data_IF_033106844289
#
_entry.id   IF_033106844289
#
_cell.length_a   1.000
_cell.length_b   1.000
_cell.length_c   1.000
_cell.angle_alpha   90.00
_cell.angle_beta   90.00
_cell.angle_gamma   90.00
#
_symmetry.space_group_name_H-M   'P 1'
#
loop_
_entity.id
_entity.type
_entity.pdbx_description
1 polymer ?
#
# COMPACT_ATOMS: atom_id res chain seq x y z
N UNK A 1 22.98 -19.02 48.87
CA UNK A 1 22.89 -20.34 50.03
C UNK A 1 21.35 -21.02 50.08
N UNK A 2 20.83 -21.53 49.49
CA UNK A 2 19.94 -22.61 50.08
C UNK A 2 19.33 -23.48 48.69
N UNK A 3 19.51 -24.89 48.80
CA UNK A 3 19.40 -25.73 48.09
C UNK A 3 17.88 -26.23 47.56
N UNK A 4 17.35 -26.69 46.38
CA UNK A 4 16.14 -27.13 47.06
C UNK A 4 16.38 -28.93 45.45
N UNK A 5 16.59 -29.43 45.85
CA UNK A 5 16.51 -31.29 45.20
C UNK A 5 15.36 -31.56 44.61
N UNK A 6 14.99 -32.20 43.69
CA UNK A 6 13.98 -32.49 43.30
C UNK A 6 14.41 -33.94 42.56
N UNK A 7 13.79 -34.90 42.76
CA UNK A 7 13.81 -36.13 42.46
C UNK A 7 13.00 -36.68 41.11
N UNK A 8 13.89 -37.39 39.96
CA UNK A 8 12.76 -38.09 39.04
C UNK A 8 11.97 -39.41 39.36
N UNK A 9 11.02 -39.44 39.09
CA UNK A 9 10.21 -40.35 39.20
C UNK A 9 9.34 -40.47 38.10
N UNK A 10 9.31 -40.99 37.16
CA UNK A 10 8.29 -40.94 35.62
C UNK A 10 6.95 -41.86 35.63
N UNK A 11 6.41 -41.00 34.90
CA UNK A 11 5.18 -41.36 34.11
C UNK A 11 4.33 -40.94 33.14
N UNK A 12 4.13 -41.73 32.23
CA UNK A 12 3.83 -41.33 30.66
C UNK A 12 2.25 -40.17 30.77
N UNK A 13 2.70 -39.70 29.33
CA UNK A 13 1.43 -38.63 29.37
C UNK A 13 1.72 -37.82 28.58
N UNK A 14 1.10 -37.64 26.96
CA UNK A 14 0.83 -36.25 26.09
C UNK A 14 1.70 -35.00 26.67
N UNK A 15 2.25 -35.26 25.50
CA UNK A 15 3.46 -34.12 25.16
C UNK A 15 2.24 -32.52 24.39
N UNK A 16 1.49 -32.46 25.65
CA UNK A 16 1.01 -30.79 24.75
C UNK A 16 2.20 -29.73 24.69
N UNK A 17 2.28 -29.66 23.62
CA UNK A 17 2.94 -28.61 23.78
C UNK A 17 2.61 -27.54 23.93
N UNK A 18 2.67 -26.79 24.81
CA UNK A 18 2.08 -24.95 24.87
C UNK A 18 3.44 -24.54 24.31
N UNK A 19 2.85 -24.01 23.56
CA UNK A 19 3.60 -22.91 23.23
C UNK A 19 3.76 -21.69 24.32
N UNK A 20 4.03 -21.79 24.63
CA UNK A 20 3.96 -20.53 26.02
C UNK A 20 5.12 -19.55 24.99
N UNK A 21 3.70 -18.72 23.78
CA UNK A 21 5.07 -17.67 23.49
C UNK A 21 5.36 -16.81 24.61
N UNK A 22 6.42 -16.66 24.87
CA UNK A 22 6.93 -15.26 25.96
C UNK A 22 6.80 -14.34 24.56
N UNK A 23 6.09 -13.34 24.84
CA UNK A 23 5.86 -12.41 24.21
C UNK A 23 6.83 -11.83 25.67
N UNK A 24 7.86 -11.74 25.02
CA UNK A 24 9.17 -10.23 25.46
C UNK A 24 8.36 -9.57 25.28
N UNK A 25 8.65 -8.53 26.27
CA UNK A 25 8.29 -6.91 25.69
C UNK A 25 9.30 -6.78 25.10
N UNK A 26 9.31 -7.02 24.09
CA UNK A 26 10.62 -6.28 22.84
C UNK A 26 10.14 -5.02 22.81
N UNK A 27 10.80 -4.14 23.18
CA UNK A 27 10.86 -2.74 23.81
C UNK A 27 10.21 -2.08 22.24
N UNK A 28 9.30 -1.24 22.19
CA UNK A 28 8.52 -0.48 21.18
C UNK A 28 10.36 0.13 21.19
N UNK A 29 11.22 -0.20 19.57
CA UNK A 29 12.16 0.08 19.42
C UNK A 29 12.10 1.78 18.45
N UNK A 30 11.76 2.58 19.22
CA UNK A 30 11.15 3.83 18.60
C UNK A 30 11.67 4.13 17.47
N UNK A 31 11.29 3.89 16.41
CA UNK A 31 11.07 4.09 14.88
C UNK A 31 11.80 5.66 15.12
N UNK A 32 13.27 5.77 14.89
CA UNK A 32 13.77 6.57 14.74
C UNK A 32 13.34 7.28 13.61
N UNK A 33 12.24 8.15 13.53
CA UNK A 33 11.66 8.78 12.28
C UNK A 33 13.09 9.47 11.91
N UNK A 34 13.32 9.38 11.06
CA UNK A 34 14.53 10.43 10.28
C UNK A 34 13.40 11.77 10.19
N UNK A 35 14.57 12.89 10.87
CA UNK A 35 14.13 14.46 10.56
C UNK A 35 13.52 14.66 9.18
N UNK A 36 12.49 15.47 9.08
CA UNK A 36 12.31 15.51 7.58
C UNK A 36 13.47 16.19 6.40
N UNK A 37 13.15 16.01 5.11
CA UNK A 37 14.46 16.44 4.55
C UNK A 37 14.72 18.08 4.45
N UNK A 38 15.81 18.69 4.81
CA UNK A 38 15.65 19.89 5.27
C UNK A 38 14.91 21.14 4.11
N UNK A 39 14.26 20.48 3.07
CA UNK A 39 13.45 21.01 2.07
C UNK A 39 12.15 20.61 2.34
N UNK A 40 12.07 20.40 3.32
CA UNK A 40 10.38 20.08 4.02
C UNK A 40 10.36 20.46 6.12
N UNK A 41 10.71 21.50 6.03
CA UNK A 41 10.72 21.83 7.22
C UNK A 41 8.75 21.87 7.92
N UNK A 42 8.30 22.68 7.06
CA UNK A 42 6.66 22.27 7.84
C UNK A 42 5.60 21.36 7.37
N UNK A 43 6.47 20.59 6.44
CA UNK A 43 5.56 19.48 5.32
C UNK A 43 4.62 18.37 6.50
N UNK A 44 5.14 18.27 7.60
CA UNK A 44 4.62 17.46 8.09
C UNK A 44 3.87 17.81 9.47
N UNK A 45 3.48 19.26 9.47
CA UNK A 45 2.74 20.10 10.73
C UNK A 45 0.98 19.78 9.89
N UNK A 46 0.80 19.60 8.93
CA UNK A 46 -1.04 19.33 8.24
C UNK A 46 -1.03 17.72 9.15
N UNK A 47 -0.26 16.96 9.56
CA UNK A 47 -0.13 15.26 9.92
C UNK A 47 -0.03 15.48 11.38
N UNK A 48 0.09 16.27 12.20
CA UNK A 48 0.21 16.17 13.71
C UNK A 48 -1.21 16.22 14.47
N UNK A 49 -1.85 15.35 14.74
CA UNK A 49 -3.24 14.74 15.73
C UNK A 49 -3.41 15.10 16.61
N UNK A 50 -4.67 16.35 16.67
CA UNK A 50 -4.90 16.80 17.97
C UNK A 50 -5.91 16.38 18.95
N UNK A 51 -6.41 16.58 20.22
CA UNK A 51 -7.13 16.22 21.12
C UNK A 51 -8.50 16.93 20.47
N UNK A 52 -9.14 15.54 20.43
CA UNK A 52 -10.93 16.22 19.63
C UNK A 52 -11.01 15.46 18.28
N UNK A 53 -9.93 15.24 17.53
CA UNK A 53 -9.58 15.16 16.19
C UNK A 53 -11.11 14.10 15.53
N UNK A 54 -11.83 15.03 14.81
CA UNK A 54 -12.51 14.51 13.84
C UNK A 54 -12.07 13.05 13.07
N UNK A 55 -12.94 11.76 13.04
CA UNK A 55 -12.67 11.02 11.83
C UNK A 55 -12.48 11.59 11.17
N UNK A 56 -12.73 11.90 10.10
CA UNK A 56 -12.65 12.86 8.60
C UNK A 56 -11.37 13.59 8.68
N UNK A 57 -11.20 14.13 9.57
CA UNK A 57 -9.55 15.13 9.70
C UNK A 57 -8.68 13.53 9.70
N UNK A 58 -8.90 12.98 10.71
CA UNK A 58 -7.74 11.49 10.92
C UNK A 58 -7.66 10.98 9.86
N UNK A 59 -8.81 10.86 8.87
CA UNK A 59 -8.79 10.07 7.70
C UNK A 59 -8.07 11.22 6.32
N UNK A 60 -8.19 11.99 6.45
CA UNK A 60 -7.86 13.08 6.04
C UNK A 60 -6.23 12.78 5.83
N UNK A 61 -5.12 12.34 7.31
CA UNK A 61 -4.13 13.29 7.51
C UNK A 61 -3.75 11.40 7.16
N UNK A 62 -4.47 10.71 6.91
CA UNK A 62 -4.35 8.93 6.76
C UNK A 62 -4.05 8.95 5.21
N UNK A 63 -4.49 9.77 4.44
CA UNK A 63 -4.64 9.77 3.07
C UNK A 63 -3.36 10.48 2.43
N UNK A 64 -2.88 11.30 3.19
CA UNK A 64 -1.78 12.57 2.99
C UNK A 64 -0.45 11.26 3.29
N UNK A 65 -0.47 10.60 4.74
CA UNK A 65 0.79 10.21 4.29
C UNK A 65 0.70 9.02 3.67
N UNK A 66 -0.33 8.18 3.57
CA UNK A 66 -0.47 6.87 2.37
C UNK A 66 0.34 7.03 1.34
N UNK A 67 -0.25 8.13 0.69
CA UNK A 67 -0.11 9.09 -0.88
C UNK A 67 0.98 9.50 -0.56
N UNK A 68 1.86 9.85 0.75
CA UNK A 68 2.89 10.50 0.58
C UNK A 68 3.32 12.22 -0.19
N UNK A 69 2.11 12.49 0.24
CA UNK A 69 1.85 13.94 -0.49
C UNK A 69 2.97 14.67 -0.01
N UNK A 70 3.21 14.90 0.97
CA UNK A 70 4.31 15.60 1.37
C UNK A 70 5.72 15.63 0.76
N UNK A 71 5.59 14.36 0.05
CA UNK A 71 7.02 13.73 -0.70
C UNK A 71 7.28 14.59 -2.00
N UNK A 72 8.35 14.00 -2.68
CA UNK A 72 8.40 14.10 -4.11
C UNK A 72 7.79 13.48 -5.06
N UNK A 73 8.23 13.18 -6.17
CA UNK A 73 7.55 12.39 -7.27
C UNK A 73 8.09 10.72 -6.26
N UNK A 74 7.12 9.53 -6.53
CA UNK A 74 7.35 8.16 -5.83
C UNK A 74 7.54 7.41 -7.07
N UNK A 75 8.54 6.71 -6.43
CA UNK A 75 9.04 5.44 -7.41
C UNK A 75 9.16 4.06 -6.98
N UNK A 76 8.63 2.97 -7.29
CA UNK A 76 8.57 1.50 -6.63
C UNK A 76 9.28 0.66 -7.38
N UNK A 77 9.35 -0.45 -6.90
CA UNK A 77 9.58 -1.38 -7.92
C UNK A 77 9.14 -2.65 -6.95
N UNK A 78 8.98 -4.14 -7.81
CA UNK A 78 8.50 -5.07 -6.92
C UNK A 78 8.15 -5.96 -7.46
N UNK A 79 7.87 -6.97 -6.23
CA UNK A 79 7.37 -8.04 -6.95
C UNK A 79 5.96 -8.26 -6.41
N UNK A 80 5.08 -9.22 -7.13
CA UNK A 80 3.94 -9.89 -6.15
C UNK A 80 3.42 -11.35 -6.58
N UNK A 81 3.24 -11.78 -5.72
CA UNK A 81 2.74 -13.37 -5.93
C UNK A 81 1.38 -13.52 -5.73
N UNK A 82 0.71 -14.58 -6.96
CA UNK A 82 -0.58 -14.81 -6.87
C UNK A 82 -0.60 -16.37 -6.44
N UNK A 83 -1.46 -16.67 -5.32
CA UNK A 83 -0.96 -17.99 -5.23
C UNK A 83 -2.95 -18.93 -5.26
N UNK A 84 -3.14 -19.56 -5.81
CA UNK A 84 -4.48 -20.40 -5.97
C UNK A 84 -4.62 -20.99 -4.84
N UNK A 85 -6.12 -21.65 -4.57
CA UNK A 85 -6.46 -22.62 -3.73
C UNK A 85 -5.76 -23.86 -3.53
N UNK A 86 -5.25 -24.40 -4.90
CA UNK A 86 -4.13 -25.56 -4.58
C UNK A 86 -2.94 -25.34 -3.98
N UNK A 87 -2.44 -23.88 -3.77
CA UNK A 87 -1.03 -23.34 -3.69
C UNK A 87 -0.45 -23.02 -4.88
N UNK A 88 -0.49 -23.62 -5.87
CA UNK A 88 0.21 -22.62 -7.43
C UNK A 88 0.27 -21.42 -7.00
N UNK A 89 1.91 -21.12 -7.27
CA UNK A 89 2.18 -19.55 -7.65
C UNK A 89 2.75 -19.30 -8.64
N UNK A 90 2.04 -18.25 -9.00
CA UNK A 90 2.72 -17.21 -10.34
C UNK A 90 3.06 -16.02 -10.01
N UNK A 91 3.92 -15.28 -10.55
CA UNK A 91 4.76 -14.08 -9.66
C UNK A 91 4.62 -12.99 -10.61
N UNK A 92 4.76 -11.69 -10.62
CA UNK A 92 4.96 -10.80 -11.46
C UNK A 92 5.49 -9.68 -11.15
N UNK A 93 6.64 -9.16 -12.05
CA UNK A 93 7.29 -7.73 -11.53
C UNK A 93 6.42 -6.84 -11.77
N UNK A 94 6.77 -5.31 -11.35
CA UNK A 94 6.35 -4.17 -11.53
C UNK A 94 7.08 -3.11 -11.20
N UNK A 95 7.01 -1.87 -12.08
CA UNK A 95 7.28 -0.45 -11.68
C UNK A 95 6.05 0.31 -11.11
N UNK A 96 6.30 0.90 -10.66
CA UNK A 96 5.07 2.14 -9.97
C UNK A 96 5.81 3.21 -9.97
N UNK A 97 5.47 4.44 -10.75
CA UNK A 97 5.54 5.97 -11.04
C UNK A 97 4.54 6.68 -10.58
N UNK A 98 4.67 7.19 -9.59
CA UNK A 98 4.09 8.54 -9.25
C UNK A 98 4.23 9.98 -9.26
N UNK A 99 3.81 11.02 -9.89
CA UNK A 99 4.16 12.27 -10.17
C UNK A 99 3.36 13.02 -9.25
N UNK A 100 3.80 14.05 -7.91
CA UNK A 100 3.01 14.73 -7.49
C UNK A 100 3.03 15.67 -7.70
N UNK A 101 1.56 16.56 -8.20
CA UNK A 101 1.28 17.46 -9.16
C UNK A 101 0.40 18.93 -7.96
N UNK A 102 -0.15 18.44 -6.98
CA UNK A 102 -0.61 19.11 -6.23
C UNK A 102 0.06 20.37 -5.63
N UNK A 103 1.22 20.69 -5.77
CA UNK A 103 1.98 21.78 -5.20
C UNK A 103 2.05 22.56 -6.46
N UNK A 104 2.50 22.22 -8.11
CA UNK A 104 2.64 22.68 -8.90
C UNK A 104 1.52 22.73 -10.01
N UNK A 105 0.44 22.00 -10.12
CA UNK A 105 -0.79 21.70 -10.90
C UNK A 105 -2.29 22.82 -10.44
N UNK A 106 -3.06 23.64 -10.96
CA UNK A 106 -4.34 23.91 -10.66
C UNK A 106 -5.44 22.84 -10.16
N UNK A 107 -4.95 21.66 -11.10
CA UNK A 107 -6.16 20.57 -11.63
C UNK A 107 -5.99 19.67 -11.32
N UNK A 108 -4.40 19.23 -10.85
CA UNK A 108 -4.37 17.86 -10.82
C UNK A 108 -3.21 17.66 -9.46
N UNK A 109 -3.96 16.49 -8.59
CA UNK A 109 -3.29 15.88 -7.78
C UNK A 109 -1.76 15.20 -7.47
N UNK A 110 -2.25 14.18 -8.47
CA UNK A 110 -1.02 13.24 -8.67
C UNK A 110 -1.52 13.15 -10.17
N UNK A 111 -0.04 12.29 -10.71
CA UNK A 111 -0.70 11.38 -11.63
C UNK A 111 0.61 10.10 -11.35
N UNK A 112 -0.17 8.92 -11.67
CA UNK A 112 0.39 6.94 -11.50
C UNK A 112 0.43 6.31 -12.28
N UNK A 113 1.43 5.82 -12.56
CA UNK A 113 1.78 4.80 -13.74
C UNK A 113 2.04 3.68 -13.18
N UNK A 114 1.49 2.32 -13.47
CA UNK A 114 2.13 1.24 -13.00
C UNK A 114 2.21 0.26 -14.32
N UNK A 115 3.25 -0.31 -13.96
CA UNK A 115 3.82 -0.69 -15.60
C UNK A 115 4.66 -2.31 -14.35
N UNK A 116 3.91 -3.21 -15.67
CA UNK A 116 4.57 -4.83 -15.49
C UNK A 116 6.00 -5.44 -15.96
N UNK A 117 6.83 -5.50 -15.48
CA UNK A 117 8.00 -5.99 -16.14
C UNK A 117 8.12 -7.10 -16.52
N UNK A 118 7.52 -8.16 -15.43
CA UNK A 118 7.50 -9.51 -16.02
C UNK A 118 6.26 -10.23 -15.46
N UNK A 119 6.56 -11.72 -15.93
CA UNK A 119 6.39 -12.44 -16.82
C UNK A 119 6.67 -11.64 -18.15
N UNK A 120 7.67 -12.09 -19.65
CA UNK A 120 7.74 -11.79 -20.49
C UNK A 120 6.36 -12.22 -21.27
N UNK A 121 5.21 -12.62 -21.13
CA UNK A 121 4.05 -12.74 -21.91
C UNK A 121 2.86 -11.99 -21.35
N UNK A 122 3.35 -11.13 -20.15
CA UNK A 122 2.27 -10.06 -19.74
C UNK A 122 3.22 -8.47 -19.87
N UNK A 123 4.45 -8.73 -20.34
CA UNK A 123 5.42 -7.72 -20.12
C UNK A 123 5.00 -6.54 -20.89
N UNK A 124 5.09 -5.14 -19.86
CA UNK A 124 4.80 -3.49 -20.72
C UNK A 124 2.77 -3.63 -20.20
N UNK A 125 2.23 -4.23 -19.97
CA UNK A 125 0.78 -4.24 -19.52
C UNK A 125 0.87 -3.15 -18.56
N UNK A 126 0.37 -1.96 -18.43
CA UNK A 126 0.22 -0.94 -17.82
C UNK A 126 -1.01 -0.10 -17.59
N UNK A 127 -1.30 0.61 -16.31
CA UNK A 127 -2.15 1.44 -15.95
C UNK A 127 -1.37 2.33 -15.49
N UNK A 128 -2.23 3.82 -16.16
CA UNK A 128 -2.37 5.02 -16.40
C UNK A 128 -3.60 5.96 -15.40
N UNK A 129 -3.22 6.60 -14.59
CA UNK A 129 -4.52 7.25 -13.42
C UNK A 129 -3.90 8.53 -13.33
N UNK A 130 -5.30 9.40 -13.31
CA UNK A 130 -4.97 11.08 -13.42
C UNK A 130 -5.99 10.83 -12.03
N UNK A 131 -5.17 11.93 -10.91
CA UNK A 131 -6.23 12.09 -10.01
C UNK A 131 -6.30 13.33 -9.84
N UNK A 132 -7.66 14.06 -9.91
CA UNK A 132 -7.60 15.52 -9.95
C UNK A 132 -7.88 16.11 -8.25
N UNK A 133 -7.76 17.21 -8.29
CA UNK A 133 -7.82 17.91 -6.88
C UNK A 133 -9.03 18.11 -6.58
N UNK A 134 -10.13 18.38 -7.94
CA UNK A 134 -11.56 18.52 -7.35
C UNK A 134 -12.03 17.31 -6.86
N UNK A 135 -12.38 17.40 -5.18
CA UNK A 135 -13.25 16.04 -5.18
C UNK A 135 -14.55 15.45 -5.85
N UNK A 136 -15.20 16.91 -6.11
CA UNK A 136 -16.78 16.38 -7.06
C UNK A 136 -16.01 15.58 -9.12
N UNK A 137 -14.85 16.10 -9.20
CA UNK A 137 -14.29 15.10 -10.33
C UNK A 137 -13.67 13.67 -10.31
N UNK A 138 -13.97 13.17 -11.14
CA UNK A 138 -13.73 11.24 -10.90
C UNK A 138 -12.47 11.31 -11.77
N UNK A 139 -12.02 9.98 -11.45
CA UNK A 139 -10.55 9.89 -11.30
C UNK A 139 -10.53 9.39 -13.50
N UNK A 140 -9.56 9.78 -13.47
CA UNK A 140 -10.01 9.09 -15.29
C UNK A 140 -8.36 7.65 -15.28
N UNK A 141 -8.76 6.59 -15.52
CA UNK A 141 -7.94 5.45 -15.35
C UNK A 141 -7.95 5.22 -16.93
N UNK A 142 -6.64 4.74 -17.15
CA UNK A 142 -6.52 3.86 -18.72
C UNK A 142 -5.68 2.91 -18.68
N UNK A 143 -5.93 1.94 -19.16
CA UNK A 143 -5.29 0.34 -19.05
C UNK A 143 -4.52 0.66 -20.67
N UNK A 144 -3.49 -0.06 -20.87
CA UNK A 144 -2.53 -0.15 -21.69
C UNK A 144 -1.94 -1.79 -21.97
N UNK A 145 -2.87 -2.44 -23.44
CA UNK A 145 -2.59 -3.66 -23.46
C UNK A 145 -1.33 -3.92 -24.49
N UNK A 146 -0.39 -4.40 -24.37
CA UNK A 146 0.46 -4.15 -25.44
C UNK A 146 0.71 -5.55 -26.40
N UNK A 147 -0.28 -6.66 -26.25
CA UNK A 147 -0.61 -7.19 -27.28
C UNK A 147 -1.60 -6.45 -28.23
N UNK A 148 -2.28 -6.25 -27.69
CA UNK A 148 -3.59 -5.51 -28.70
C UNK A 148 -3.28 -4.13 -29.50
N UNK A 149 -1.83 -3.61 -28.72
CA UNK A 149 -0.99 -2.29 -29.11
C UNK A 149 -2.07 -0.98 -28.90
N UNK A 150 -3.56 -1.59 -27.78
CA UNK A 150 -4.64 -0.71 -27.54
C UNK A 150 -4.75 -0.15 -26.10
N UNK A 151 -5.07 1.20 -26.51
CA UNK A 151 -5.76 1.77 -24.56
C UNK A 151 -7.25 1.65 -24.59
N UNK A 152 -7.16 1.02 -23.58
CA UNK A 152 -8.85 1.09 -22.83
C UNK A 152 -8.83 2.12 -22.12
N UNK A 153 -9.77 3.23 -21.91
CA UNK A 153 -10.52 4.06 -20.65
C UNK A 153 -11.05 3.24 -20.04
N UNK A 154 -10.79 3.24 -18.59
CA UNK A 154 -11.45 1.99 -17.67
C UNK A 154 -12.77 2.75 -16.66
N UNK A 155 -14.12 2.79 -17.06
CA UNK A 155 -14.97 3.30 -16.45
C UNK A 155 -14.95 3.11 -14.90
N UNK A 156 -15.29 4.27 -14.52
CA UNK A 156 -16.00 3.94 -13.25
C UNK A 156 -16.61 2.77 -12.29
N UNK A 157 -17.70 2.01 -13.03
CA UNK A 157 -18.49 0.88 -13.13
C UNK A 157 -17.24 -0.50 -13.45
N UNK A 158 -16.03 -0.06 -13.97
CA UNK A 158 -15.42 -1.42 -14.14
C UNK A 158 -14.39 -1.23 -13.26
N UNK A 159 -14.29 -0.05 -12.36
CA UNK A 159 -13.30 0.08 -11.55
C UNK A 159 -12.90 -0.88 -10.57
N UNK A 160 -13.65 -1.48 -10.11
CA UNK A 160 -13.98 -3.25 -9.25
C UNK A 160 -13.82 -4.33 -10.00
N UNK A 161 -13.23 -4.07 -11.05
CA UNK A 161 -13.22 -5.39 -12.00
C UNK A 161 -11.36 -5.60 -11.52
N UNK A 162 -11.37 -7.00 -11.71
CA UNK A 162 -10.34 -7.65 -11.68
C UNK A 162 -9.04 -7.30 -12.54
N UNK A 163 -7.85 -6.23 -11.86
CA UNK A 163 -6.93 -5.48 -12.17
C UNK A 163 -5.88 -6.59 -12.46
N UNK A 164 -5.37 -6.52 -13.72
CA UNK A 164 -4.52 -7.88 -14.41
C UNK A 164 -4.68 -8.88 -13.84
N UNK A 165 -5.92 -9.25 -13.89
CA UNK A 165 -6.59 -10.68 -13.67
C UNK A 165 -5.64 -11.37 -12.02
N UNK A 166 -5.85 -10.31 -11.49
CA UNK A 166 -4.72 -10.59 -9.97
C UNK A 166 -6.42 -10.44 -9.15
N UNK A 167 -6.27 -10.92 -7.58
CA UNK A 167 -7.65 -10.59 -6.96
C UNK A 167 -7.51 -8.85 -6.45
N UNK A 168 -6.45 -7.79 -6.89
CA UNK A 168 -6.63 -6.71 -6.74
C UNK A 168 -7.67 -6.19 -7.63
N UNK A 169 -8.79 -4.97 -7.03
CA UNK A 169 -9.35 -4.00 -8.12
C UNK A 169 -8.50 -2.79 -8.92
N UNK A 170 -9.22 -2.81 -10.18
CA UNK A 170 -8.28 -2.01 -10.71
C UNK A 170 -8.41 -0.72 -9.81
N UNK A 171 -9.38 0.20 -9.21
CA UNK A 171 -9.20 1.17 -8.06
C UNK A 171 -8.20 0.41 -6.73
N UNK A 172 -8.17 -0.33 -6.37
CA UNK A 172 -6.70 -0.79 -5.74
C UNK A 172 -5.24 -0.19 -6.51
N UNK A 173 -5.19 -0.64 -7.70
CA UNK A 173 -4.26 0.16 -8.45
C UNK A 173 -3.75 0.99 -8.54
N UNK A 174 -5.30 2.13 -8.88
CA UNK A 174 -5.14 3.20 -9.31
C UNK A 174 -5.38 4.44 -8.11
N UNK A 175 -5.72 4.10 -6.72
CA UNK A 175 -5.54 4.36 -6.05
C UNK A 175 -6.81 5.57 -5.68
N UNK A 176 -7.77 5.00 -4.65
CA UNK A 176 -8.58 6.25 -4.38
C UNK A 176 -8.38 7.09 -3.36
N UNK A 177 -9.56 8.12 -3.79
CA UNK A 177 -9.39 9.58 -2.55
C UNK A 177 -10.26 9.60 -1.21
N UNK A 178 -9.80 9.83 -0.26
CA UNK A 178 -10.61 9.26 0.89
C UNK A 178 -11.81 9.65 0.91
N UNK A 179 -12.22 10.62 0.13
CA UNK A 179 -13.59 11.82 -0.46
C UNK A 179 -14.50 10.70 -0.77
N UNK A 180 -14.12 9.40 -1.33
CA UNK A 180 -14.52 8.48 -1.94
C UNK A 180 -15.11 7.18 -1.44
N UNK A 181 -14.51 6.86 0.09
CA UNK A 181 -14.35 6.48 1.07
C UNK A 181 -16.00 6.41 1.73
N UNK A 182 -16.36 7.41 1.83
CA UNK A 182 -17.72 7.98 2.67
C UNK A 182 -18.94 8.37 1.89
#
# INVERSE_FOLDING_TARGET
MKRATFFITGLAGALIFFILAYASPGGATELKIESAPPACQDCCDVMKPYDGISANDLMRIKYWIKYTKFARDYRSDGKFFLIDKNGFTRSRGFNRYRILLYRNSPEYDYKDLTVITDPQNIKGLAILAWTYKDPKKDQDTWLWLPTLRKIRRVSQSEADDSALGSDWTTEEMSTRRWEDET
#
